data_IF_823201691607
#
_entry.id   IF_823201691607
#
_cell.length_a   1.000
_cell.length_b   1.000
_cell.length_c   1.000
_cell.angle_alpha   90.00
_cell.angle_beta   90.00
_cell.angle_gamma   90.00
#
_symmetry.space_group_name_H-M   'P 1'
#
loop_
_entity.id
_entity.type
_entity.pdbx_description
1 polymer ?
#
# COMPACT_ATOMS: atom_id res chain seq x y z
N UNK A 1 4.96 1.08 -10.46
CA UNK A 1 5.46 -0.45 -10.25
C UNK A 1 5.72 -1.05 -9.26
N UNK A 2 5.64 -2.23 -9.64
CA UNK A 2 6.15 -2.98 -8.26
C UNK A 2 7.67 -3.63 -7.93
N UNK A 3 8.28 -3.15 -6.60
CA UNK A 3 10.03 -3.28 -6.92
C UNK A 3 9.90 -4.46 -6.30
N UNK A 4 10.55 -5.77 -7.35
CA UNK A 4 11.13 -6.51 -6.69
C UNK A 4 12.69 -6.81 -6.70
N UNK A 5 13.03 -7.68 -5.50
CA UNK A 5 13.80 -8.82 -4.97
C UNK A 5 14.33 -9.40 -5.49
N UNK A 6 15.59 -10.15 -6.46
CA UNK A 6 15.67 -11.88 -6.72
C UNK A 6 16.50 -12.10 -5.58
N UNK A 7 16.26 -13.13 -4.75
CA UNK A 7 16.95 -13.72 -4.01
C UNK A 7 17.30 -15.62 -4.30
N UNK A 8 18.29 -15.92 -4.59
CA UNK A 8 18.48 -16.98 -5.00
C UNK A 8 20.32 -17.27 -4.60
N UNK A 9 20.70 -18.36 -4.41
CA UNK A 9 22.56 -18.31 -4.08
C UNK A 9 23.07 -19.16 -5.78
N UNK A 10 22.39 -19.86 -6.65
CA UNK A 10 22.42 -19.85 -7.69
C UNK A 10 22.63 -18.89 -8.90
N UNK A 11 23.91 -18.29 -9.56
CA UNK A 11 23.97 -16.79 -10.39
C UNK A 11 23.32 -17.17 -11.65
N UNK A 12 23.00 -18.74 -12.42
CA UNK A 12 21.84 -18.71 -13.53
C UNK A 12 20.39 -18.74 -13.15
N UNK A 13 20.33 -19.03 -11.83
CA UNK A 13 19.34 -18.94 -11.80
C UNK A 13 18.54 -17.59 -11.56
N UNK A 14 19.51 -17.08 -10.70
CA UNK A 14 19.18 -15.66 -10.89
C UNK A 14 18.98 -14.78 -12.18
N UNK A 15 19.64 -14.97 -12.79
CA UNK A 15 20.19 -14.24 -14.24
C UNK A 15 18.49 -14.63 -15.08
N UNK A 16 18.36 -16.41 -14.74
CA UNK A 16 17.01 -16.37 -15.43
C UNK A 16 15.93 -15.70 -14.92
N UNK A 17 15.31 -15.63 -13.63
CA UNK A 17 14.55 -15.12 -13.18
C UNK A 17 14.32 -13.19 -13.82
N UNK A 18 15.71 -12.79 -13.26
CA UNK A 18 15.73 -11.44 -14.01
C UNK A 18 15.14 -10.85 -15.40
N UNK A 19 15.39 -12.27 -16.34
CA UNK A 19 15.40 -12.33 -17.47
C UNK A 19 13.73 -12.02 -17.91
N UNK A 20 13.38 -13.21 -17.01
CA UNK A 20 11.82 -13.34 -17.08
C UNK A 20 11.19 -11.85 -16.84
N UNK A 21 11.60 -11.44 -15.51
CA UNK A 21 11.14 -10.15 -14.89
C UNK A 21 11.41 -8.98 -15.91
N UNK A 22 12.15 -9.13 -16.71
CA UNK A 22 12.37 -7.91 -17.88
C UNK A 22 11.17 -7.92 -19.05
N UNK A 23 10.55 -9.25 -19.21
CA UNK A 23 9.20 -9.27 -20.04
C UNK A 23 7.98 -9.25 -19.46
N UNK A 24 8.06 -8.52 -17.92
CA UNK A 24 6.89 -8.33 -16.82
C UNK A 24 6.46 -6.69 -17.08
N UNK A 25 5.23 -6.44 -17.74
CA UNK A 25 4.62 -4.75 -17.65
C UNK A 25 5.04 -4.51 -16.09
N UNK A 26 5.07 -3.15 -15.72
CA UNK A 26 4.61 -2.97 -14.30
C UNK A 26 5.61 -3.17 -13.21
N UNK A 27 6.58 -4.02 -13.34
CA UNK A 27 8.11 -4.55 -12.83
C UNK A 27 9.17 -3.53 -12.82
N UNK A 28 9.88 -3.56 -11.37
CA UNK A 28 11.19 -3.04 -11.78
C UNK A 28 11.94 -3.77 -10.26
N UNK A 29 12.91 -4.56 -10.75
CA UNK A 29 14.05 -4.90 -10.50
C UNK A 29 14.71 -4.25 -9.67
N UNK A 30 14.97 -3.95 -8.18
CA UNK A 30 15.76 -3.26 -7.89
C UNK A 30 16.82 -3.57 -6.78
N UNK A 31 17.28 -5.32 -7.43
CA UNK A 31 18.04 -5.61 -6.70
C UNK A 31 17.91 -7.25 -6.67
N UNK A 32 19.24 -7.82 -6.56
CA UNK A 32 19.64 -9.03 -6.01
C UNK A 32 20.54 -9.75 -4.89
N UNK A 33 20.36 -11.09 -4.72
CA UNK A 33 20.86 -11.67 -3.30
C UNK A 33 21.43 -12.87 -3.64
N UNK A 34 22.57 -13.24 -3.11
CA UNK A 34 23.21 -14.28 -3.58
C UNK A 34 22.83 -15.14 -1.91
N UNK A 35 22.54 -14.67 -1.04
CA UNK A 35 22.15 -15.43 0.59
C UNK A 35 21.12 -14.52 1.41
N UNK A 36 20.72 -15.59 1.98
CA UNK A 36 19.67 -14.34 3.39
C UNK A 36 20.51 -13.67 3.71
N UNK A 37 21.82 -13.40 4.31
CA UNK A 37 22.41 -11.81 5.04
C UNK A 37 22.10 -10.77 4.33
N UNK A 38 22.49 -11.18 2.86
CA UNK A 38 22.55 -9.73 1.55
C UNK A 38 21.30 -9.84 1.43
N UNK A 39 20.48 -10.65 1.68
CA UNK A 39 18.83 -10.12 1.14
C UNK A 39 18.40 -9.26 2.27
N UNK A 40 18.78 -9.41 3.53
CA UNK A 40 18.62 -8.85 5.17
C UNK A 40 18.57 -7.29 4.80
N UNK A 41 20.16 -7.19 4.42
CA UNK A 41 20.38 -5.93 3.99
C UNK A 41 19.80 -5.00 2.87
N UNK A 42 19.64 -5.57 1.77
CA UNK A 42 19.31 -5.56 0.81
C UNK A 42 17.80 -4.91 0.73
N UNK A 43 16.95 -5.86 1.40
CA UNK A 43 15.47 -5.45 1.95
C UNK A 43 15.25 -4.22 2.69
N UNK A 44 15.92 -3.86 3.51
CA UNK A 44 16.42 -2.60 4.63
C UNK A 44 16.45 -1.46 3.87
N UNK A 45 17.99 -1.75 2.69
CA UNK A 45 17.66 -0.42 1.53
C UNK A 45 16.67 0.08 0.69
N UNK A 46 16.79 -0.95 -0.12
CA UNK A 46 15.89 -1.00 -0.92
C UNK A 46 14.80 -1.07 -0.99
N UNK A 47 13.96 -1.05 0.07
CA UNK A 47 12.41 -1.49 0.42
C UNK A 47 11.63 -2.17 -0.48
N UNK A 48 11.83 -3.11 -0.72
CA UNK A 48 11.29 -4.17 -1.93
C UNK A 48 9.62 -4.32 -1.60
N UNK A 49 8.68 -4.25 -2.62
CA UNK A 49 7.40 -4.97 -2.82
C UNK A 49 7.26 -5.92 -2.42
N UNK A 50 8.02 -6.94 -3.40
CA UNK A 50 8.25 -8.21 -3.20
C UNK A 50 9.52 -9.13 -3.63
N UNK A 51 9.44 -10.23 -3.27
CA UNK A 51 10.57 -10.99 -2.79
C UNK A 51 10.01 -12.18 -3.76
N UNK A 52 11.33 -12.21 -5.04
CA UNK A 52 11.22 -13.90 -5.35
C UNK A 52 12.61 -14.51 -4.65
N UNK A 53 12.64 -15.97 -3.70
CA UNK A 53 12.82 -16.48 -2.97
C UNK A 53 13.32 -17.78 -2.89
N UNK A 54 14.56 -18.09 -3.16
CA UNK A 54 14.63 -19.62 -3.28
C UNK A 54 14.94 -19.80 -1.86
N UNK A 55 14.68 -21.48 -1.36
CA UNK A 55 14.57 -22.08 -0.03
C UNK A 55 15.88 -22.30 0.01
N UNK A 56 16.68 -22.85 -0.95
CA UNK A 56 17.64 -23.65 -0.60
C UNK A 56 19.11 -22.75 -0.50
N UNK A 57 19.23 -21.88 0.29
CA UNK A 57 20.47 -21.00 0.06
C UNK A 57 21.35 -21.16 1.10
N UNK A 58 22.71 -21.18 0.94
CA UNK A 58 23.60 -21.06 2.30
C UNK A 58 22.87 -20.72 3.13
N UNK A 59 23.52 -21.06 4.51
CA UNK A 59 23.66 -19.97 5.89
C UNK A 59 21.83 -20.08 6.25
N UNK A 60 21.84 -18.63 6.25
CA UNK A 60 20.08 -18.10 6.14
C UNK A 60 19.30 -18.69 5.12
N UNK A 61 18.65 -20.26 5.23
CA UNK A 61 17.71 -20.34 4.33
C UNK A 61 16.43 -19.79 3.79
N UNK A 62 15.51 -19.37 2.86
CA UNK A 62 14.78 -19.04 2.50
C UNK A 62 13.41 -19.03 3.36
N UNK A 63 13.42 -19.78 3.88
CA UNK A 63 12.13 -20.28 4.77
C UNK A 63 12.58 -19.35 6.07
N UNK A 64 13.69 -20.00 6.81
CA UNK A 64 14.21 -18.72 7.68
C UNK A 64 14.13 -17.34 7.79
N UNK A 65 14.00 -16.95 6.53
CA UNK A 65 14.15 -15.86 5.99
C UNK A 65 12.37 -15.04 6.01
N UNK A 66 11.94 -15.86 5.49
CA UNK A 66 10.61 -15.66 5.18
C UNK A 66 9.82 -15.88 6.64
N UNK A 67 10.28 -16.53 7.34
CA UNK A 67 9.47 -16.10 8.50
C UNK A 67 10.01 -15.26 9.47
N UNK A 68 11.30 -14.41 9.16
CA UNK A 68 11.47 -12.85 9.72
C UNK A 68 10.77 -11.93 9.00
N UNK A 69 10.33 -11.89 7.82
CA UNK A 69 9.43 -11.30 6.95
C UNK A 69 7.42 -11.53 7.43
N UNK A 70 7.17 -12.91 8.10
CA UNK A 70 6.14 -13.04 8.63
C UNK A 70 5.25 -12.08 9.09
N UNK A 71 3.90 -11.60 9.27
CA UNK A 71 3.35 -10.64 9.26
C UNK A 71 3.85 -9.04 8.84
N UNK A 72 4.67 -8.95 8.28
CA UNK A 72 4.43 -7.32 7.16
C UNK A 72 3.64 -7.62 6.16
N UNK A 73 3.10 -6.21 6.05
CA UNK A 73 2.64 -6.06 4.57
C UNK A 73 3.86 -6.28 3.54
N UNK A 74 5.02 -5.44 3.32
CA UNK A 74 5.81 -6.07 2.85
C UNK A 74 7.10 -5.92 3.34
N UNK A 75 7.92 -6.94 2.31
CA UNK A 75 8.05 -7.16 1.21
C UNK A 75 6.94 -8.60 1.19
N UNK A 76 6.16 -8.92 -0.07
CA UNK A 76 5.33 -10.17 -0.24
C UNK A 76 6.72 -11.19 -0.34
N UNK A 77 6.04 -12.60 0.01
CA UNK A 77 7.05 -13.17 -0.33
C UNK A 77 6.51 -14.63 -1.45
N UNK A 78 7.38 -14.63 -2.60
CA UNK A 78 6.92 -15.45 -3.60
C UNK A 78 8.45 -16.63 -3.88
N UNK A 79 8.01 -18.05 -3.20
CA UNK A 79 8.90 -18.67 -2.70
C UNK A 79 9.49 -19.74 -4.55
N UNK A 80 10.94 -19.59 -5.06
CA UNK A 80 11.16 -20.18 -6.52
C UNK A 80 12.02 -21.63 -6.39
N UNK A 81 11.86 -22.37 -6.39
CA UNK A 81 12.94 -23.43 -5.95
C UNK A 81 12.24 -24.83 -6.39
N UNK A 82 13.52 -25.88 -7.00
CA UNK A 82 13.72 -26.62 -7.11
C UNK A 82 12.80 -27.93 -6.75
N UNK A 83 12.30 -27.96 -5.28
CA UNK A 83 11.61 -29.20 -4.92
C UNK A 83 10.22 -28.76 -4.53
N UNK A 84 9.23 -29.74 -4.59
CA UNK A 84 7.94 -30.00 -4.27
C UNK A 84 7.72 -29.98 -2.80
N UNK A 85 8.07 -30.36 -1.85
CA UNK A 85 8.11 -30.75 -1.31
C UNK A 85 7.49 -29.30 0.36
N UNK A 86 8.39 -28.47 -0.15
CA UNK A 86 8.04 -27.41 0.25
C UNK A 86 6.74 -26.43 0.47
N UNK A 87 5.83 -26.55 -0.56
CA UNK A 87 4.68 -25.77 -1.03
C UNK A 87 3.89 -25.78 0.08
N UNK A 88 3.33 -26.97 0.99
CA UNK A 88 2.81 -26.50 2.54
C UNK A 88 3.29 -25.83 3.29
N UNK A 89 4.60 -25.63 3.57
CA UNK A 89 5.43 -24.70 4.51
C UNK A 89 5.56 -23.63 3.84
N UNK A 90 5.49 -23.15 2.67
CA UNK A 90 5.43 -22.06 2.13
C UNK A 90 3.70 -21.32 2.22
N UNK A 91 2.96 -21.67 2.41
CA UNK A 91 1.44 -21.46 2.67
C UNK A 91 1.74 -20.97 4.35
N UNK A 92 2.23 -21.95 4.97
CA UNK A 92 2.28 -21.47 6.29
C UNK A 92 3.28 -20.71 6.41
N UNK A 93 3.59 -20.45 5.96
CA UNK A 93 4.77 -18.83 6.02
C UNK A 93 3.95 -17.62 5.81
N UNK A 94 3.31 -17.76 4.90
CA UNK A 94 1.85 -16.46 4.53
C UNK A 94 2.58 -16.35 3.03
N UNK A 95 3.49 -17.20 2.44
CA UNK A 95 3.93 -16.77 1.41
C UNK A 95 2.19 -16.77 0.10
N UNK A 96 2.78 -15.46 -0.67
CA UNK A 96 1.39 -15.89 -1.76
C UNK A 96 1.78 -16.20 -2.95
N UNK A 97 2.72 -16.80 -3.42
CA UNK A 97 3.02 -18.02 -4.15
C UNK A 97 4.12 -18.62 -3.76
N UNK A 98 4.02 -19.81 -5.04
CA UNK A 98 5.08 -20.97 -5.32
C UNK A 98 5.79 -21.43 -6.43
N UNK A 99 6.94 -21.36 -6.67
CA UNK A 99 7.28 -21.54 -8.34
C UNK A 99 8.40 -22.83 -8.31
N UNK A 100 8.20 -23.51 -9.09
CA UNK A 100 8.83 -24.28 -9.11
C UNK A 100 9.85 -24.03 -10.53
N UNK A 101 11.24 -24.53 -10.19
CA UNK A 101 12.36 -24.14 -10.62
C UNK A 101 11.85 -25.38 -12.03
N UNK A 102 11.94 -25.20 -13.27
CA UNK A 102 12.09 -24.53 -14.09
C UNK A 102 11.07 -23.34 -14.13
N UNK A 103 11.20 -21.83 -13.68
CA UNK A 103 10.11 -20.84 -13.48
C UNK A 103 9.39 -20.76 -15.28
N UNK A 104 8.20 -20.49 -15.26
CA UNK A 104 7.84 -20.35 -16.56
C UNK A 104 7.11 -18.78 -16.51
N UNK A 105 7.18 -18.27 -17.57
CA UNK A 105 6.73 -16.99 -17.82
C UNK A 105 5.24 -16.35 -17.11
N UNK A 106 4.63 -17.33 -17.58
CA UNK A 106 3.01 -17.41 -17.44
C UNK A 106 2.83 -17.62 -15.37
N UNK A 107 3.43 -18.42 -15.04
CA UNK A 107 3.41 -18.69 -13.76
C UNK A 107 3.79 -18.04 -12.82
N UNK A 108 4.90 -16.80 -13.26
CA UNK A 108 5.61 -15.87 -12.49
C UNK A 108 4.67 -14.86 -12.63
N UNK A 109 3.99 -14.17 -14.13
CA UNK A 109 2.78 -13.53 -14.34
C UNK A 109 1.99 -13.28 -13.47
N UNK A 110 1.31 -14.88 -13.35
CA UNK A 110 -0.09 -15.13 -12.08
C UNK A 110 0.60 -14.38 -10.79
N UNK A 111 1.43 -15.04 -10.43
CA UNK A 111 2.25 -14.84 -8.84
C UNK A 111 2.65 -13.57 -8.62
N UNK A 112 2.70 -13.08 -9.59
CA UNK A 112 3.23 -11.44 -9.77
C UNK A 112 1.55 -10.19 -9.26
N UNK A 113 0.53 -10.77 -10.20
CA UNK A 113 -0.69 -10.15 -10.63
C UNK A 113 -1.29 -10.48 -8.69
N UNK A 114 -1.14 -11.83 -8.25
CA UNK A 114 -1.82 -12.16 -6.49
C UNK A 114 -0.86 -11.14 -6.13
N UNK A 115 0.44 -10.97 -6.02
CA UNK A 115 1.10 -9.95 -4.98
C UNK A 115 0.44 -8.47 -5.06
N UNK A 116 -0.01 -8.18 -6.01
CA UNK A 116 -0.37 -6.83 -6.56
C UNK A 116 -1.87 -6.70 -5.76
N UNK A 117 -2.69 -7.47 -6.20
CA UNK A 117 -4.12 -7.51 -5.18
C UNK A 117 -3.58 -7.65 -3.90
N UNK A 118 -2.84 -8.21 -3.58
CA UNK A 118 -2.76 -8.93 -1.64
C UNK A 118 -1.90 -7.38 -1.17
N UNK A 119 -1.16 -6.86 -1.93
CA UNK A 119 -0.80 -5.37 -1.75
C UNK A 119 -1.36 -4.12 -1.53
N UNK A 120 -2.40 -4.42 -2.82
CA UNK A 120 -3.40 -3.67 -2.70
C UNK A 120 -4.21 -3.33 -1.47
N UNK A 121 -4.74 -4.38 -1.36
CA UNK A 121 -5.53 -4.99 -0.23
C UNK A 121 -5.43 -4.76 0.71
N UNK A 122 -4.23 -4.79 1.41
CA UNK A 122 -3.65 -4.57 2.63
C UNK A 122 -3.06 -2.91 2.69
N UNK A 123 -2.95 -2.25 1.53
CA UNK A 123 -3.08 -1.17 1.53
C UNK A 123 -4.69 -0.12 1.87
N UNK A 124 -5.61 -0.83 1.21
CA UNK A 124 -6.87 -0.71 1.95
C UNK A 124 -7.40 -1.01 3.00
N UNK A 125 -6.55 -1.77 3.84
CA UNK A 125 -6.84 -2.65 4.99
C UNK A 125 -5.89 -1.39 6.29
N UNK A 126 -5.25 -1.22 5.71
CA UNK A 126 -3.74 -0.45 6.40
C UNK A 126 -4.76 1.49 6.61
N UNK A 127 -5.24 1.60 5.51
CA UNK A 127 -6.03 2.84 5.12
C UNK A 127 -7.13 2.65 6.05
N UNK A 128 -8.10 2.57 6.37
CA UNK A 128 -8.90 2.01 7.81
C UNK A 128 -9.95 2.40 6.89
N UNK A 129 -11.47 2.10 7.65
CA UNK A 129 -12.97 1.98 7.27
C UNK A 129 -13.27 2.89 8.11
N UNK A 130 -14.27 3.97 7.09
CA UNK A 130 -15.69 4.35 8.26
C UNK A 130 -16.65 3.41 8.15
N UNK A 131 -18.10 3.12 9.03
CA UNK A 131 -18.23 2.78 8.93
C UNK A 131 -19.68 3.90 9.32
N UNK A 132 -20.79 3.31 8.54
CA UNK A 132 -21.98 4.55 8.36
C UNK A 132 -23.06 4.07 7.78
N UNK A 133 -24.04 4.95 8.12
CA UNK A 133 -25.70 4.39 7.38
C UNK A 133 -25.92 5.17 5.80
N UNK A 134 -26.62 4.43 5.24
CA UNK A 134 -26.77 4.93 3.95
C UNK A 134 -27.91 4.63 3.60
N UNK A 135 -29.22 5.14 3.70
CA UNK A 135 -30.42 4.84 3.10
C UNK A 135 -31.09 3.62 4.22
N UNK A 136 -30.94 3.82 5.27
CA UNK A 136 -30.62 2.26 6.46
C UNK A 136 -30.05 1.73 6.24
N UNK A 137 -29.41 0.73 5.35
CA UNK A 137 -28.43 -0.02 5.42
C UNK A 137 -26.70 0.23 5.83
N UNK A 138 -26.16 -0.31 7.03
CA UNK A 138 -25.18 0.01 7.47
C UNK A 138 -23.96 -0.72 6.25
N UNK A 139 -22.97 0.60 6.07
CA UNK A 139 -22.12 0.16 5.20
C UNK A 139 -20.55 0.51 5.50
N UNK A 140 -19.81 0.38 5.01
CA UNK A 140 -18.33 -0.07 5.45
C UNK A 140 -17.59 0.69 4.10
N UNK A 141 -17.10 2.22 4.22
CA UNK A 141 -16.38 2.67 3.26
C UNK A 141 -14.85 2.91 3.43
N UNK A 142 -13.99 2.10 2.36
CA UNK A 142 -12.43 2.60 2.90
C UNK A 142 -12.40 3.92 2.53
N UNK A 143 -11.46 4.65 3.70
CA UNK A 143 -11.26 5.67 3.47
C UNK A 143 -10.34 6.20 1.96
N UNK A 144 -9.67 5.63 1.00
CA UNK A 144 -9.20 5.60 -0.55
C UNK A 144 -10.57 6.15 -0.96
N UNK A 145 -11.46 5.37 -0.70
CA UNK A 145 -12.99 6.05 -1.28
C UNK A 145 -13.12 7.54 -0.78
N UNK A 146 -12.96 7.72 0.35
CA UNK A 146 -13.17 9.42 0.69
C UNK A 146 -12.60 10.51 -0.20
N UNK A 147 -13.95 11.49 -0.53
CA UNK A 147 -13.32 12.86 -0.94
C UNK A 147 -13.31 13.47 0.25
N UNK A 148 -14.15 13.68 1.11
CA UNK A 148 -14.30 15.17 2.06
C UNK A 148 -15.45 14.39 3.12
N UNK A 149 -15.17 14.56 3.88
CA UNK A 149 -15.45 14.89 5.54
C UNK A 149 -16.02 16.09 5.98
N UNK A 150 -17.60 16.54 6.13
CA UNK A 150 -18.34 17.59 6.86
C UNK A 150 -18.89 17.07 7.92
N UNK A 151 -18.79 18.17 8.92
CA UNK A 151 -19.19 18.35 10.20
C UNK A 151 -20.62 19.01 9.81
N UNK A 152 -21.84 18.15 10.23
CA UNK A 152 -23.08 18.44 9.71
C UNK A 152 -23.60 18.36 11.29
N UNK A 153 -24.50 19.40 11.53
CA UNK A 153 -25.24 19.32 13.17
C UNK A 153 -25.05 18.19 13.68
N UNK A 154 -25.50 16.84 13.88
CA UNK A 154 -25.57 15.63 14.80
C UNK A 154 -24.74 14.87 13.68
N UNK A 155 -24.34 15.01 12.82
CA UNK A 155 -23.42 13.75 11.98
C UNK A 155 -21.87 14.57 10.76
N UNK A 156 -21.25 13.13 10.90
CA UNK A 156 -20.20 14.01 9.50
C UNK A 156 -20.70 13.18 8.37
N UNK A 157 -21.14 13.85 7.33
CA UNK A 157 -21.26 13.69 6.08
C UNK A 157 -19.94 13.19 5.62
N UNK A 158 -19.71 12.33 4.89
CA UNK A 158 -18.55 11.69 4.13
C UNK A 158 -19.23 11.47 2.59
N UNK A 159 -18.55 12.62 1.79
CA UNK A 159 -18.61 12.37 0.82
C UNK A 159 -17.46 11.10 -0.08
N UNK A 160 -18.01 10.28 -1.11
CA UNK A 160 -17.18 9.26 -1.83
C UNK A 160 -17.84 9.11 -3.25
N UNK A 161 -17.31 8.83 -4.00
CA UNK A 161 -16.89 8.40 -5.21
C UNK A 161 -18.76 8.06 -5.53
N UNK A 162 -19.06 7.09 -4.95
CA UNK A 162 -20.88 6.39 -5.12
C UNK A 162 -22.01 7.24 -4.36
N UNK A 163 -21.60 8.32 -3.69
CA UNK A 163 -22.36 9.26 -3.15
C UNK A 163 -22.14 9.93 -1.45
N UNK A 164 -22.86 9.94 -0.75
CA UNK A 164 -22.66 10.71 0.41
C UNK A 164 -23.27 9.43 1.90
N UNK A 165 -22.64 8.92 2.75
CA UNK A 165 -22.77 8.85 3.73
C UNK A 165 -22.68 9.24 5.06
N UNK A 166 -23.52 9.16 5.63
CA UNK A 166 -23.74 10.11 7.10
C UNK A 166 -23.13 8.83 8.29
N UNK A 167 -22.17 9.36 9.26
CA UNK A 167 -21.30 8.46 10.02
C UNK A 167 -22.02 9.54 12.15
N UNK A 168 -21.44 8.72 12.94
CA UNK A 168 -21.96 9.29 14.24
C UNK A 168 -20.90 10.19 14.56
N UNK A 169 -19.82 9.35 14.15
CA UNK A 169 -18.24 9.73 14.99
C UNK A 169 -17.86 11.15 14.58
N UNK A 170 -17.39 11.50 15.61
CA UNK A 170 -16.73 13.25 15.24
C UNK A 170 -15.86 13.53 14.32
N UNK A 171 -15.62 14.60 13.56
CA UNK A 171 -14.67 14.67 13.48
C UNK A 171 -13.03 14.81 14.13
N UNK A 172 -13.48 15.14 15.57
CA UNK A 172 -12.00 15.24 15.90
C UNK A 172 -11.69 13.36 16.07
N UNK A 173 -12.80 12.85 16.60
CA UNK A 173 -12.65 11.03 16.95
C UNK A 173 -12.00 10.66 15.52
N UNK A 174 -12.18 11.08 14.42
CA UNK A 174 -11.55 10.08 13.25
C UNK A 174 -10.25 11.02 12.83
N UNK A 175 -9.77 12.05 13.21
CA UNK A 175 -8.78 12.82 13.13
C UNK A 175 -7.46 12.15 14.18
N UNK A 176 -7.80 11.76 15.08
CA UNK A 176 -7.39 10.70 16.33
C UNK A 176 -6.86 9.42 16.34
N UNK A 177 -8.37 9.26 15.15
CA UNK A 177 -8.33 7.67 15.06
C UNK A 177 -7.14 7.41 13.49
N UNK A 178 -7.20 8.46 12.45
CA UNK A 178 -6.42 8.48 11.96
C UNK A 178 -5.32 9.43 10.75
N UNK A 179 -4.67 9.61 11.82
CA UNK A 179 -3.84 10.77 12.14
C UNK A 179 -2.84 10.98 11.18
N UNK A 180 -2.02 9.93 10.36
CA UNK A 180 -1.60 9.67 8.95
C UNK A 180 -2.22 10.26 7.91
N UNK A 181 -3.67 9.56 8.09
CA UNK A 181 -4.57 9.17 6.15
C UNK A 181 -5.41 10.67 6.17
N UNK A 182 -6.10 11.20 7.10
CA UNK A 182 -6.69 11.95 7.12
C UNK A 182 -5.94 13.83 7.96
N UNK A 183 -6.39 14.94 7.22
CA UNK A 183 -5.83 15.71 7.33
C UNK A 183 -6.78 17.33 7.63
N UNK A 184 -7.01 17.89 8.78
CA UNK A 184 -7.62 18.84 9.12
C UNK A 184 -7.55 20.37 8.18
N UNK A 185 -8.66 20.71 7.39
CA UNK A 185 -7.99 22.22 6.62
C UNK A 185 -9.55 23.03 7.40
N UNK A 186 -10.51 22.72 7.54
CA UNK A 186 -11.62 23.65 8.60
C UNK A 186 -11.95 22.95 9.85
N UNK A 187 -12.43 23.99 10.67
CA UNK A 187 -13.29 23.17 11.70
C UNK A 187 -14.25 22.41 11.64
N UNK A 188 -15.08 22.42 10.33
CA UNK A 188 -15.72 21.36 9.96
C UNK A 188 -15.92 20.41 8.81
N UNK A 189 -14.19 20.58 8.52
CA UNK A 189 -13.79 19.90 7.14
C UNK A 189 -12.50 19.02 7.33
N UNK A 190 -12.47 17.75 7.55
CA UNK A 190 -11.24 16.53 6.68
C UNK A 190 -11.20 16.47 5.70
N UNK A 191 -10.06 15.81 5.32
CA UNK A 191 -9.97 15.18 3.65
C UNK A 191 -8.78 14.16 4.27
N UNK A 192 -8.60 13.04 3.34
CA UNK A 192 -7.72 12.47 3.04
C UNK A 192 -6.21 13.11 2.42
N UNK A 193 -5.48 12.86 3.14
CA UNK A 193 -4.22 13.22 3.19
C UNK A 193 -4.02 13.17 1.53
N UNK A 194 -3.83 11.66 1.17
CA UNK A 194 -3.67 10.89 -0.25
C UNK A 194 -4.33 12.18 -1.42
N UNK A 195 -5.37 12.51 -1.09
CA UNK A 195 -6.51 13.34 -2.30
C UNK A 195 -6.01 14.89 -2.32
N UNK A 196 -4.64 14.94 -1.48
CA UNK A 196 -4.55 16.58 -1.39
C UNK A 196 -3.15 16.81 -2.82
N UNK A 197 -3.64 17.47 -3.65
CA UNK A 197 -2.76 18.00 -4.60
C UNK A 197 -2.07 19.58 -4.68
N UNK A 198 -2.71 19.95 -4.11
CA UNK A 198 -2.04 21.70 -3.57
C UNK A 198 -2.97 22.50 -3.13
N UNK A 199 -2.68 23.73 -3.52
CA UNK A 199 -3.16 25.14 -2.80
C UNK A 199 -4.17 25.94 -3.97
N UNK A 200 -4.88 26.69 -3.58
CA UNK A 200 -5.63 27.66 -4.80
C UNK A 200 -5.32 29.30 -3.78
N UNK A 201 -4.65 29.89 -4.19
CA UNK A 201 -4.61 31.36 -3.33
C UNK A 201 -6.05 31.97 -4.39
N UNK A 202 -7.13 32.79 -3.28
CA UNK A 202 -8.22 33.14 -3.84
C UNK A 202 -7.65 35.29 -3.59
N UNK A 203 -8.16 35.72 -4.66
CA UNK A 203 -8.01 37.51 -4.28
C UNK A 203 -8.28 37.92 -3.24
N UNK A 204 -9.23 37.51 -2.81
CA UNK A 204 -9.90 37.98 -1.59
C UNK A 204 -9.09 37.30 -0.33
N UNK A 205 -7.46 36.40 -0.23
CA UNK A 205 -6.51 36.07 0.86
C UNK A 205 -7.03 34.85 1.52
N UNK A 206 -8.53 34.14 0.97
CA UNK A 206 -8.45 32.45 1.54
C UNK A 206 -7.68 31.37 0.37
N UNK A 207 -7.37 30.72 1.08
CA UNK A 207 -6.85 29.75 0.38
C UNK A 207 -8.05 28.61 0.05
N UNK A 208 -7.62 27.83 -1.02
CA UNK A 208 -8.74 26.88 -0.91
C UNK A 208 -7.75 25.38 -1.46
N UNK A 209 -8.31 24.37 -0.99
CA UNK A 209 -7.62 23.18 -1.30
C UNK A 209 -7.80 22.51 -2.45
N UNK A 210 -6.93 22.05 -3.42
CA UNK A 210 -7.32 21.05 -4.59
C UNK A 210 -7.09 19.49 -4.37
N UNK A 211 -8.44 19.04 -4.47
CA UNK A 211 -8.25 17.68 -4.82
C UNK A 211 -8.20 16.63 -5.56
N UNK A 212 -7.41 15.67 -5.29
CA UNK A 212 -7.78 14.63 -6.43
C UNK A 212 -9.05 14.02 -6.99
N UNK A 213 -9.57 13.32 -8.20
CA UNK A 213 -10.83 13.07 -8.47
C UNK A 213 -12.19 13.71 -7.91
N UNK A 214 -12.50 15.22 -7.57
CA UNK A 214 -13.57 16.10 -7.37
C UNK A 214 -12.32 17.52 -7.89
N UNK A 215 -13.88 18.49 -8.16
CA UNK A 215 -14.07 19.31 -8.22
C UNK A 215 -14.64 20.44 -7.03
N UNK A 216 -14.59 19.46 -6.02
CA UNK A 216 -14.68 20.21 -4.82
C UNK A 216 -13.53 20.97 -4.47
N UNK A 217 -13.64 22.27 -3.22
CA UNK A 217 -12.25 22.85 -3.18
C UNK A 217 -12.40 23.62 -2.04
N UNK A 218 -12.78 22.78 -0.90
CA UNK A 218 -12.72 23.17 0.76
C UNK A 218 -11.89 24.29 1.09
N UNK A 219 -12.32 25.25 1.65
CA UNK A 219 -10.97 26.33 2.42
C UNK A 219 -10.40 25.51 3.48
N UNK A 220 -9.21 26.24 3.60
CA UNK A 220 -8.09 25.96 4.46
C UNK A 220 -8.30 27.28 5.32
N UNK A 221 -8.45 26.89 6.66
CA UNK A 221 -8.59 28.04 8.03
C UNK A 221 -7.17 28.18 7.86
N UNK A 222 -6.70 29.69 8.55
CA UNK A 222 -5.50 30.37 8.87
C UNK A 222 -4.83 29.13 9.76
N UNK A 223 -5.38 28.61 10.73
CA UNK A 223 -4.63 27.96 11.24
C UNK A 223 -4.44 26.66 10.98
N UNK A 224 -4.91 25.74 10.02
CA UNK A 224 -4.41 25.04 9.53
C UNK A 224 -3.87 24.78 8.58
N UNK A 225 -3.74 26.18 7.84
CA UNK A 225 -2.69 26.22 6.68
C UNK A 225 -1.13 25.94 6.58
N UNK A 226 -0.29 26.16 7.59
CA UNK A 226 0.87 25.85 7.85
C UNK A 226 1.21 24.06 7.83
N UNK A 227 0.33 23.68 8.38
CA UNK A 227 0.36 22.01 8.84
C UNK A 227 0.37 21.31 7.11
N UNK A 228 -0.73 21.96 6.54
CA UNK A 228 -0.97 21.61 5.11
C UNK A 228 -0.04 22.02 4.02
N UNK A 229 0.76 22.99 4.29
CA UNK A 229 1.49 23.30 3.39
C UNK A 229 2.64 22.66 3.54
N UNK A 230 3.32 22.35 4.99
CA UNK A 230 4.25 21.00 5.40
C UNK A 230 3.73 19.77 4.69
N UNK A 231 3.04 19.23 4.51
CA UNK A 231 2.30 18.07 4.38
C UNK A 231 2.33 18.10 2.45
N UNK A 232 2.32 18.71 1.84
CA UNK A 232 2.50 18.83 0.28
C UNK A 232 4.06 19.02 -0.10
N UNK A 233 5.07 19.77 1.49
CA UNK A 233 6.26 19.68 0.88
C UNK A 233 7.17 18.38 0.89
N UNK A 234 6.36 17.38 1.66
CA UNK A 234 7.10 16.52 1.90
C UNK A 234 6.44 14.88 1.02
N UNK A 235 5.86 15.11 0.09
CA UNK A 235 5.19 14.43 -0.51
C UNK A 235 5.77 14.65 -2.57
#
# INVERSE_FOLDING_TARGET
MMRVLVVDDEPLARARLVALLDECADVTIVGHAGDGEAAMAAIGELQPDVLLLDINMPGVNGTALAQRLAGRVRPQVIFCTAYEVHAFKAFELGAVDYLLKPVRLERLRDALQRTQRRLADASRESAGFLHGRLRGEQIRIALDEVISLLAEEKYVAVKHQRGELLIEESLRQLEEAYPQQLVRLHRNCLVPAARLLGLKNLPDGRVLARLAGTDLSPEISRRNLPAVRKLLRLG
#
